data_IF_331527058974
#
_entry.id   IF_331527058974
#
_cell.length_a   1.000
_cell.length_b   1.000
_cell.length_c   1.000
_cell.angle_alpha   90.00
_cell.angle_beta   90.00
_cell.angle_gamma   90.00
#
_symmetry.space_group_name_H-M   'P 1'
#
loop_
_entity.id
_entity.type
_entity.pdbx_description
1 polymer ?
#
# COMPACT_ATOMS: atom_id res chain seq x y z
N UNK A 1 10.71 2.61 -7.20
CA UNK A 1 11.63 2.08 -5.39
C UNK A 1 11.25 3.09 -4.71
N UNK A 2 11.07 3.09 -3.46
CA UNK A 2 10.80 4.05 -2.18
C UNK A 2 11.85 4.91 -1.91
N UNK A 3 12.68 6.06 -1.91
CA UNK A 3 13.94 6.38 -1.61
C UNK A 3 13.81 6.37 -0.53
N UNK A 4 12.56 6.73 0.65
CA UNK A 4 12.36 7.34 1.75
C UNK A 4 11.88 6.27 2.82
N UNK A 5 10.95 5.76 2.50
CA UNK A 5 10.13 4.74 2.97
C UNK A 5 10.75 3.21 3.53
N UNK A 6 10.07 2.66 4.84
CA UNK A 6 10.45 1.30 4.17
C UNK A 6 11.64 1.16 4.52
N UNK A 7 12.07 -0.14 3.90
CA UNK A 7 13.51 -0.79 3.76
C UNK A 7 14.10 0.17 2.35
N UNK A 8 13.49 0.90 1.84
CA UNK A 8 14.31 1.32 0.57
C UNK A 8 15.19 2.12 1.17
N UNK A 9 16.38 2.23 0.05
CA UNK A 9 17.66 2.75 0.57
C UNK A 9 17.98 4.11 1.39
N UNK A 10 16.94 5.22 1.01
CA UNK A 10 16.93 5.92 2.37
C UNK A 10 16.06 5.99 3.11
N UNK A 11 15.56 4.87 3.56
CA UNK A 11 14.52 4.52 5.05
C UNK A 11 15.34 4.37 5.64
N UNK A 12 14.43 4.46 6.94
CA UNK A 12 15.45 4.45 8.25
C UNK A 12 15.84 2.64 8.89
N UNK A 13 14.90 1.61 7.86
CA UNK A 13 15.83 0.47 8.26
C UNK A 13 16.06 -0.22 6.49
N UNK A 14 16.98 0.41 5.73
CA UNK A 14 17.11 -0.22 4.70
C UNK A 14 17.33 -1.28 4.74
N UNK A 15 16.86 -2.28 3.17
CA UNK A 15 17.45 -3.90 3.06
C UNK A 15 18.43 -4.19 2.82
N UNK A 16 19.15 -2.94 2.34
CA UNK A 16 20.92 -3.39 1.84
C UNK A 16 21.73 -2.27 2.29
N UNK A 17 22.90 -2.10 2.14
CA UNK A 17 23.83 -1.42 2.44
C UNK A 17 24.44 -0.65 1.14
N UNK A 18 24.78 1.06 1.11
CA UNK A 18 25.26 1.89 0.65
C UNK A 18 27.30 1.73 0.48
N UNK A 19 28.43 1.56 0.02
CA UNK A 19 29.46 2.10 0.18
C UNK A 19 29.75 2.89 -0.83
N UNK A 20 30.38 4.42 -0.55
CA UNK A 20 30.27 4.76 0.69
C UNK A 20 28.84 4.83 1.63
N UNK A 21 28.71 4.56 3.06
CA UNK A 21 27.73 5.05 3.59
C UNK A 21 26.81 6.45 3.42
N UNK A 22 25.65 6.11 2.92
CA UNK A 22 24.88 7.19 2.60
C UNK A 22 24.43 8.40 3.60
N UNK A 23 25.10 9.08 3.46
CA UNK A 23 24.55 10.87 4.85
C UNK A 23 23.37 10.95 4.45
N UNK A 24 22.18 10.65 4.64
CA UNK A 24 21.37 11.54 3.90
C UNK A 24 19.80 11.61 5.08
N UNK A 25 20.37 11.34 6.05
CA UNK A 25 19.52 11.78 7.66
C UNK A 25 19.08 12.66 7.54
N UNK A 26 18.10 13.63 7.66
CA UNK A 26 17.54 14.58 6.93
C UNK A 26 17.28 15.11 5.49
N UNK A 27 17.77 14.75 4.53
CA UNK A 27 17.90 14.81 3.06
C UNK A 27 16.29 14.50 2.85
N UNK A 28 15.44 16.09 2.62
CA UNK A 28 14.47 16.10 1.63
C UNK A 28 14.97 15.73 0.14
N UNK A 29 14.06 15.14 -0.65
CA UNK A 29 13.85 15.32 -1.84
C UNK A 29 12.45 15.80 -2.54
N UNK A 30 12.67 16.84 -3.23
CA UNK A 30 11.58 17.27 -3.99
C UNK A 30 12.06 17.53 -5.64
N UNK A 31 10.34 16.86 -5.90
CA UNK A 31 10.70 16.73 -7.86
C UNK A 31 9.20 17.16 -8.31
N UNK A 32 9.14 17.68 -9.47
CA UNK A 32 8.49 17.71 -10.79
C UNK A 32 7.39 16.56 -10.62
N UNK A 33 5.79 16.63 -10.30
CA UNK A 33 5.20 16.19 -10.62
C UNK A 33 4.15 15.92 -11.37
N UNK A 34 4.78 15.91 -12.84
CA UNK A 34 3.69 16.21 -14.39
C UNK A 34 2.74 15.36 -14.55
N UNK A 35 2.15 15.35 -13.46
CA UNK A 35 0.30 15.07 -13.68
C UNK A 35 -0.57 15.66 -13.23
N UNK A 36 -1.62 15.77 -13.81
CA UNK A 36 -2.68 16.69 -12.97
C UNK A 36 -3.22 16.10 -11.47
N UNK A 37 -3.34 16.98 -10.65
CA UNK A 37 -3.30 16.78 -9.30
C UNK A 37 -5.07 18.14 -9.25
N UNK A 38 -6.06 17.19 -8.97
CA UNK A 38 -7.41 17.62 -8.70
C UNK A 38 -8.04 17.38 -7.41
N UNK A 39 -8.26 18.73 -6.43
CA UNK A 39 -8.88 18.53 -5.45
C UNK A 39 -10.02 18.64 -5.39
N UNK A 40 -11.18 18.86 -4.37
CA UNK A 40 -12.48 19.04 -4.50
C UNK A 40 -13.03 18.77 -2.97
N UNK A 41 -14.10 20.27 -2.77
CA UNK A 41 -14.92 20.48 -1.46
C UNK A 41 -15.90 20.27 -1.98
N UNK A 42 -17.38 19.83 -1.43
CA UNK A 42 -18.63 19.70 -1.50
C UNK A 42 -18.98 19.33 -3.11
N UNK A 43 -18.25 18.91 -3.99
CA UNK A 43 -18.40 18.17 -5.41
C UNK A 43 -17.43 19.50 -6.76
N UNK A 44 -16.94 20.84 -5.50
CA UNK A 44 -16.13 21.76 -6.47
C UNK A 44 -14.83 21.77 -6.37
N UNK A 45 -14.41 21.89 -7.66
CA UNK A 45 -12.90 22.05 -7.80
C UNK A 45 -12.11 22.97 -7.07
N UNK A 46 -11.25 22.86 -6.74
CA UNK A 46 -10.29 23.98 -5.45
C UNK A 46 -9.10 24.06 -6.06
N UNK A 47 -8.61 22.72 -6.35
CA UNK A 47 -7.19 22.56 -6.95
C UNK A 47 -7.42 21.93 -8.26
N UNK A 48 -6.97 22.32 -9.60
CA UNK A 48 -6.41 21.58 -10.48
C UNK A 48 -5.38 22.31 -11.20
N UNK A 49 -4.39 21.61 -11.03
CA UNK A 49 -2.68 21.82 -11.64
C UNK A 49 -2.08 20.24 -12.19
N UNK A 50 -1.21 21.10 -13.06
CA UNK A 50 -0.21 20.12 -13.74
C UNK A 50 0.97 20.58 -12.70
N UNK A 51 1.09 21.61 -11.88
CA UNK A 51 2.46 22.09 -11.52
C UNK A 51 2.97 21.81 -9.80
N UNK A 52 2.18 20.19 -9.70
CA UNK A 52 2.52 19.88 -8.21
C UNK A 52 3.62 19.45 -8.31
N UNK A 53 4.32 19.37 -7.34
CA UNK A 53 6.04 18.87 -6.46
C UNK A 53 5.87 17.91 -5.97
N UNK A 54 6.13 17.12 -5.83
CA UNK A 54 6.32 15.73 -4.96
C UNK A 54 7.50 15.61 -3.76
N UNK A 55 6.82 15.27 -2.51
CA UNK A 55 8.12 15.80 -1.37
C UNK A 55 8.06 15.18 -0.82
N UNK A 56 9.43 14.39 -0.63
CA UNK A 56 9.70 12.93 0.30
C UNK A 56 10.80 13.39 1.56
N UNK A 57 9.96 12.85 2.34
CA UNK A 57 10.94 13.26 3.54
C UNK A 57 11.24 12.44 4.68
N UNK A 58 12.41 11.41 5.16
CA UNK A 58 12.46 10.32 5.39
C UNK A 58 11.66 10.03 6.55
N UNK A 59 11.14 8.73 6.91
CA UNK A 59 10.07 8.60 7.94
C UNK A 59 8.41 9.36 7.66
N UNK A 60 8.29 10.33 7.12
CA UNK A 60 6.96 10.67 6.54
C UNK A 60 6.19 10.21 5.14
N UNK A 61 4.91 10.22 5.56
CA UNK A 61 3.93 10.16 3.90
C UNK A 61 4.68 11.06 2.97
N UNK A 62 4.13 10.39 2.06
CA UNK A 62 4.43 11.71 0.57
C UNK A 62 3.72 12.48 0.43
N UNK A 63 4.04 13.86 0.20
CA UNK A 63 2.99 15.00 0.26
C UNK A 63 2.96 15.72 -1.02
N UNK A 64 1.94 16.65 -1.49
CA UNK A 64 2.42 17.39 -2.74
C UNK A 64 2.32 18.97 -2.25
N UNK A 65 3.19 19.82 -3.06
CA UNK A 65 3.38 21.04 -3.00
C UNK A 65 3.22 21.52 -3.81
N UNK A 66 2.17 22.79 -4.00
CA UNK A 66 1.23 23.64 -5.21
C UNK A 66 1.80 24.93 -5.18
N UNK A 67 2.10 25.54 -6.30
CA UNK A 67 2.34 26.75 -6.59
C UNK A 67 1.08 27.90 -5.85
N UNK A 68 1.81 28.56 -4.39
CA UNK A 68 0.95 29.34 -3.72
C UNK A 68 -0.71 29.82 -4.10
N UNK A 69 -0.31 30.42 -5.52
CA UNK A 69 -1.09 30.93 -6.61
C UNK A 69 -2.54 30.17 -6.89
N UNK A 70 -1.89 28.52 -6.61
CA UNK A 70 -2.94 28.00 -7.56
C UNK A 70 -4.22 26.90 -5.93
N UNK A 71 -3.84 27.62 -4.76
CA UNK A 71 -4.50 27.17 -3.55
C UNK A 71 -5.56 28.17 -3.10
N UNK A 72 -5.48 28.66 -3.38
CA UNK A 72 -6.74 30.15 -3.10
C UNK A 72 -6.65 30.32 -1.23
N UNK A 73 -7.78 29.78 -1.00
CA UNK A 73 -7.96 30.31 0.26
C UNK A 73 -7.73 28.93 1.39
N UNK A 74 -7.37 27.90 0.72
CA UNK A 74 -7.14 26.76 1.73
C UNK A 74 -6.25 26.86 2.55
N UNK A 75 -6.53 26.18 3.90
CA UNK A 75 -5.62 25.93 4.36
C UNK A 75 -4.15 25.20 4.00
N UNK A 76 -3.20 26.11 4.41
CA UNK A 76 -1.48 25.31 3.91
C UNK A 76 -0.28 26.00 4.43
N UNK A 77 0.53 25.46 4.30
CA UNK A 77 2.07 25.58 4.93
C UNK A 77 3.08 26.08 3.83
N UNK A 78 3.80 27.03 3.91
CA UNK A 78 4.90 26.82 3.16
C UNK A 78 5.84 25.71 3.18
N UNK A 79 6.33 25.32 1.75
CA UNK A 79 7.31 24.20 1.58
C UNK A 79 8.57 24.68 1.66
N UNK A 80 9.19 24.32 2.76
CA UNK A 80 10.77 24.74 3.05
C UNK A 80 11.54 24.96 2.11
N UNK A 81 11.42 23.60 1.12
CA UNK A 81 12.30 23.31 0.12
C UNK A 81 11.85 24.17 -1.22
N UNK A 82 11.17 24.22 -1.47
CA UNK A 82 10.76 24.86 -2.44
C UNK A 82 9.87 26.45 -2.38
N UNK A 83 10.48 27.11 -2.02
CA UNK A 83 10.07 28.81 -2.19
C UNK A 83 8.81 28.61 -2.95
N UNK A 84 7.55 29.43 -2.82
CA UNK A 84 6.81 29.89 -3.42
C UNK A 84 5.83 28.52 -3.49
N UNK A 85 5.67 27.54 -3.12
CA UNK A 85 5.13 26.22 -2.95
C UNK A 85 4.32 25.77 -1.49
N UNK A 86 3.44 25.49 -1.70
CA UNK A 86 2.64 25.14 0.04
C UNK A 86 2.29 23.79 -0.46
N UNK A 87 1.87 23.45 0.99
CA UNK A 87 1.32 22.09 1.47
C UNK A 87 -0.11 22.39 1.67
N UNK A 88 -1.03 21.41 1.60
CA UNK A 88 -2.52 21.87 1.77
C UNK A 88 -2.19 20.49 2.32
N UNK A 89 -3.06 20.32 3.53
CA UNK A 89 -3.35 19.41 4.46
C UNK A 89 -3.76 18.33 3.71
N UNK A 90 -4.22 17.04 4.13
CA UNK A 90 -4.91 15.91 2.99
C UNK A 90 -6.13 16.04 3.44
N UNK A 91 -6.73 16.41 4.52
CA UNK A 91 -8.12 16.31 5.11
C UNK A 91 -8.51 17.58 5.28
N UNK A 92 -7.76 18.34 4.61
CA UNK A 92 -8.51 19.90 4.02
C UNK A 92 -9.13 20.34 2.89
N UNK A 93 -9.12 18.93 2.30
CA UNK A 93 -10.48 18.93 1.01
C UNK A 93 -10.97 16.77 1.27
N UNK A 94 -12.56 17.42 0.42
CA UNK A 94 -13.24 16.14 0.58
C UNK A 94 -12.87 14.81 -0.03
N UNK A 95 -11.98 15.14 -1.32
CA UNK A 95 -11.27 14.38 -2.54
C UNK A 95 -9.59 14.99 -3.12
N UNK A 96 -9.16 14.06 -3.27
CA UNK A 96 -8.37 14.25 -4.33
C UNK A 96 -8.21 13.24 -5.12
N UNK A 97 -7.56 13.30 -6.17
CA UNK A 97 -7.50 13.24 -8.00
C UNK A 97 -6.01 13.26 -8.35
N UNK A 98 -5.53 12.03 -8.88
CA UNK A 98 -4.46 12.27 -9.56
C UNK A 98 -5.31 11.83 -11.64
N UNK A 99 -4.69 12.69 -12.00
CA UNK A 99 -5.73 12.26 -13.44
C UNK A 99 -6.99 12.36 -13.49
N UNK A 100 -7.94 10.89 -13.43
CA UNK A 100 -9.04 10.61 -13.60
C UNK A 100 -9.28 9.46 -12.13
N UNK A 101 -8.06 9.15 -11.46
CA UNK A 101 -8.14 8.59 -9.82
C UNK A 101 -8.00 8.80 -8.92
N UNK A 102 -9.18 8.92 -8.62
CA UNK A 102 -9.48 8.92 -6.24
C UNK A 102 -8.43 8.53 -6.34
N UNK A 103 -7.80 9.34 -5.45
CA UNK A 103 -6.70 8.96 -4.26
C UNK A 103 -6.93 8.91 -3.15
N UNK A 104 -6.24 8.18 -2.01
CA UNK A 104 -7.24 7.68 -0.76
C UNK A 104 -5.92 7.89 0.28
N UNK A 105 -5.92 8.50 1.08
CA UNK A 105 -5.32 8.63 2.38
C UNK A 105 -3.86 9.28 2.18
N UNK A 106 -3.32 9.40 1.19
CA UNK A 106 -2.09 9.81 0.99
C UNK A 106 -1.60 10.12 -0.84
N UNK A 107 -0.70 10.79 -1.14
CA UNK A 107 -0.02 10.74 -2.61
C UNK A 107 0.91 9.42 -3.04
N UNK A 108 0.50 8.64 -4.33
CA UNK A 108 0.69 7.65 -4.29
C UNK A 108 2.67 7.56 -5.15
N UNK A 109 3.33 7.04 -4.34
CA UNK A 109 5.05 6.97 -4.76
C UNK A 109 5.11 6.22 -6.27
N UNK A 110 6.13 7.09 -7.30
CA UNK A 110 6.04 6.85 -8.38
C UNK A 110 7.24 5.23 -8.55
N UNK A 111 7.78 5.64 -7.42
CA UNK A 111 9.04 4.66 -7.59
C UNK A 111 8.29 3.33 -6.82
N UNK A 112 7.09 3.45 -6.34
CA UNK A 112 6.79 2.45 -5.90
C UNK A 112 6.53 1.37 -6.44
N UNK A 113 7.11 -0.14 -6.95
CA UNK A 113 6.66 -0.85 -7.62
C UNK A 113 5.77 -2.55 -6.83
N UNK A 114 4.38 -3.01 -7.56
CA UNK A 114 4.29 -4.42 -7.16
C UNK A 114 4.39 -5.04 -7.92
N UNK A 115 4.71 -6.61 -8.17
CA UNK A 115 4.92 -7.25 -9.34
C UNK A 115 4.69 -8.54 -8.62
N UNK A 116 3.64 -8.85 -9.33
CA UNK A 116 3.38 -10.32 -9.14
C UNK A 116 3.60 -11.35 -10.38
N UNK A 117 3.86 -12.80 -9.33
CA UNK A 117 4.26 -14.09 -10.15
C UNK A 117 3.54 -15.52 -10.14
N UNK A 118 3.05 -16.12 -10.62
CA UNK A 118 2.96 -17.52 -10.46
C UNK A 118 4.32 -18.27 -9.94
N UNK A 119 3.56 -18.65 -8.74
CA UNK A 119 4.84 -19.69 -7.95
C UNK A 119 4.23 -21.11 -7.67
N UNK A 120 5.46 -21.94 -7.20
CA UNK A 120 5.25 -23.71 -6.93
C UNK A 120 5.51 -23.37 -5.21
N UNK A 121 5.93 -22.15 -4.81
CA UNK A 121 6.07 -22.18 -3.14
C UNK A 121 4.93 -22.44 -2.34
N UNK A 122 4.79 -23.03 -1.37
CA UNK A 122 4.01 -24.13 -0.84
C UNK A 122 3.34 -23.07 0.60
N UNK A 123 2.05 -22.82 0.35
CA UNK A 123 1.60 -22.03 1.58
C UNK A 123 0.36 -22.75 2.31
N UNK A 124 0.66 -23.29 3.87
CA UNK A 124 -0.18 -23.62 4.88
C UNK A 124 -0.84 -22.59 5.82
N UNK A 125 -2.06 -22.39 5.50
CA UNK A 125 -2.97 -21.91 6.95
C UNK A 125 -3.39 -22.43 7.25
N UNK A 126 -3.67 -22.53 8.94
CA UNK A 126 -4.47 -22.89 10.22
C UNK A 126 -5.12 -22.05 11.02
N UNK A 127 -6.32 -22.22 11.08
CA UNK A 127 -6.84 -21.49 12.35
C UNK A 127 -7.34 -22.75 13.36
N UNK A 128 -7.33 -22.11 14.59
CA UNK A 128 -7.45 -23.70 15.44
C UNK A 128 -7.16 -24.50 15.25
N UNK A 129 -7.92 -25.91 14.62
CA UNK A 129 -7.88 -27.03 14.29
C UNK A 129 -7.57 -27.01 12.95
N UNK A 130 -8.73 -25.98 12.18
CA UNK A 130 -8.69 -26.17 10.78
C UNK A 130 -7.65 -25.62 9.63
N UNK A 131 -7.15 -26.21 9.02
CA UNK A 131 -6.37 -26.14 7.95
C UNK A 131 -6.89 -25.65 6.56
N UNK A 132 -7.21 -24.24 6.49
CA UNK A 132 -7.45 -23.36 5.85
C UNK A 132 -7.67 -23.89 4.45
N UNK A 133 -5.82 -23.58 3.59
CA UNK A 133 -4.93 -23.97 3.02
C UNK A 133 -3.95 -25.00 2.58
N UNK A 134 -3.47 -25.46 2.13
CA UNK A 134 -2.12 -26.36 1.86
C UNK A 134 -2.41 -26.80 0.03
N UNK A 135 -1.61 -25.67 -0.30
CA UNK A 135 -1.39 -25.97 -1.91
C UNK A 135 0.43 -25.08 -1.88
N UNK A 136 0.63 -25.69 -3.13
CA UNK A 136 1.98 -24.66 -3.69
C UNK A 136 1.31 -24.65 -5.20
N UNK A 137 0.23 -23.82 -5.55
CA UNK A 137 -0.24 -22.97 -6.61
C UNK A 137 -0.70 -21.89 -5.77
N UNK A 138 0.54 -20.87 -6.67
CA UNK A 138 0.32 -19.57 -5.69
C UNK A 138 0.94 -18.34 -6.20
N UNK A 139 0.67 -17.09 -5.85
CA UNK A 139 1.10 -16.06 -6.89
C UNK A 139 1.73 -15.58 -5.84
N UNK A 140 2.93 -15.67 -5.87
CA UNK A 140 4.31 -14.57 -4.92
C UNK A 140 4.04 -13.23 -5.45
N UNK A 141 3.30 -12.05 -4.70
CA UNK A 141 4.00 -10.36 -4.47
C UNK A 141 5.20 -9.90 -3.93
N UNK A 142 5.55 -9.48 -4.72
CA UNK A 142 6.72 -8.05 -4.36
C UNK A 142 5.93 -6.79 -4.63
N UNK A 143 6.86 -6.52 -3.45
CA UNK A 143 6.56 -4.89 -3.40
C UNK A 143 7.23 -3.98 -2.46
N UNK A 144 7.50 -2.75 -3.44
CA UNK A 144 8.32 -1.88 -3.03
C UNK A 144 8.20 -1.91 -1.06
N UNK A 145 9.46 -2.17 -0.54
CA UNK A 145 9.83 -1.52 0.57
C UNK A 145 8.82 -2.77 1.62
N UNK A 146 8.15 -3.47 1.18
CA UNK A 146 7.49 -4.62 2.09
C UNK A 146 7.95 -5.95 1.37
N UNK A 147 8.00 -6.80 2.76
CA UNK A 147 8.19 -8.48 2.43
C UNK A 147 7.25 -9.29 1.07
N UNK A 148 7.98 -10.11 0.85
CA UNK A 148 6.92 -11.02 -0.25
C UNK A 148 5.93 -11.37 0.79
N UNK A 149 4.73 -11.86 -0.61
CA UNK A 149 3.80 -12.20 0.29
C UNK A 149 2.93 -13.30 -0.68
N UNK A 150 2.63 -14.39 -0.27
CA UNK A 150 2.07 -15.91 -1.06
C UNK A 150 0.27 -15.20 -0.91
N UNK A 151 -0.23 -15.25 -2.30
CA UNK A 151 -1.89 -14.83 -2.86
C UNK A 151 -2.13 -16.57 -3.21
N UNK A 152 -3.56 -17.08 -2.74
CA UNK A 152 -3.78 -18.41 -3.35
C UNK A 152 -5.38 -18.27 -3.96
N UNK A 153 -5.81 -18.59 -4.89
CA UNK A 153 -7.26 -19.04 -5.17
C UNK A 153 -7.65 -19.76 -4.54
N UNK A 154 -9.43 -18.64 -4.34
CA UNK A 154 -10.41 -19.32 -3.89
C UNK A 154 -10.27 -21.01 -4.07
N UNK A 155 -10.43 -21.69 -4.79
CA UNK A 155 -10.35 -22.85 -5.09
C UNK A 155 -9.67 -23.95 -4.22
N UNK A 156 -8.44 -23.34 -4.10
CA UNK A 156 -7.50 -24.07 -3.38
C UNK A 156 -7.74 -23.22 -1.44
N UNK A 157 -8.65 -22.92 -1.21
CA UNK A 157 -9.05 -22.16 -0.11
C UNK A 157 -10.44 -22.72 0.98
N UNK A 158 -10.52 -23.53 2.01
CA UNK A 158 -11.79 -23.99 2.82
C UNK A 158 -12.49 -22.45 3.32
N UNK A 159 -13.30 -21.80 1.76
CA UNK A 159 -14.21 -20.81 1.72
C UNK A 159 -15.30 -21.25 2.52
N UNK A 160 -15.77 -22.89 2.69
CA UNK A 160 -16.94 -23.21 3.54
C UNK A 160 -16.99 -22.59 4.87
N UNK A 161 -15.91 -22.21 5.29
CA UNK A 161 -15.12 -21.44 6.46
C UNK A 161 -14.86 -20.06 6.83
N UNK A 162 -15.04 -19.53 5.67
CA UNK A 162 -14.85 -18.38 5.61
C UNK A 162 -16.15 -17.21 5.39
N UNK A 163 -16.06 -16.41 6.39
CA UNK A 163 -17.40 -14.94 6.23
C UNK A 163 -16.13 -14.17 5.89
N UNK A 164 -17.14 -12.63 5.16
CA UNK A 164 -16.96 -11.97 5.04
C UNK A 164 -17.21 -10.73 5.82
N UNK A 165 -16.29 -9.91 6.28
CA UNK A 165 -16.55 -8.72 7.22
C UNK A 165 -16.87 -7.70 6.97
N UNK A 166 -16.97 -6.53 7.89
CA UNK A 166 -17.49 -5.02 7.59
C UNK A 166 -16.16 -4.71 6.82
N UNK A 167 -14.91 -4.68 7.27
CA UNK A 167 -13.66 -4.61 6.94
C UNK A 167 -12.89 -4.19 5.90
N UNK A 168 -13.02 -3.03 5.42
CA UNK A 168 -12.05 -2.48 4.38
C UNK A 168 -11.43 -1.77 4.54
N UNK A 169 -10.29 -2.15 3.73
CA UNK A 169 -8.58 -1.00 3.62
C UNK A 169 -8.52 -0.97 2.24
N UNK A 170 -7.70 0.37 2.10
CA UNK A 170 -7.13 0.91 1.11
C UNK A 170 -6.11 0.87 1.27
N UNK A 171 -4.88 0.40 -0.50
CA UNK A 171 -3.62 0.76 -0.50
C UNK A 171 -3.71 1.29 -2.18
N UNK A 172 -2.84 2.42 -2.04
CA UNK A 172 -2.73 2.79 -3.39
C UNK A 172 -1.99 2.58 -4.52
N UNK A 173 -1.81 1.38 -4.96
CA UNK A 173 -1.07 0.30 -5.49
C UNK A 173 -1.85 -0.86 -5.89
N UNK A 174 -2.99 -1.52 -4.64
CA UNK A 174 -3.51 -2.88 -5.12
C UNK A 174 -5.10 -2.13 -5.08
N UNK A 175 -5.92 -1.49 -5.05
CA UNK A 175 -7.18 -0.66 -4.61
C UNK A 175 -7.55 -1.15 -2.73
N UNK A 176 -8.68 -1.35 -2.97
CA UNK A 176 -9.75 -1.86 -1.68
C UNK A 176 -9.75 -3.28 -1.88
N UNK A 177 -9.33 -3.59 -0.30
CA UNK A 177 -9.10 -4.80 0.35
C UNK A 177 -10.63 -5.11 0.76
N UNK A 178 -11.17 -6.25 0.70
CA UNK A 178 -12.45 -7.12 1.51
C UNK A 178 -11.63 -8.21 2.36
N UNK A 179 -12.18 -7.99 3.57
CA UNK A 179 -11.73 -8.77 4.81
C UNK A 179 -12.78 -9.75 5.47
N UNK A 180 -12.21 -11.10 5.64
CA UNK A 180 -12.47 -12.45 6.06
C UNK A 180 -12.32 -12.95 7.67
N UNK A 181 -13.37 -13.18 8.05
CA UNK A 181 -13.24 -13.58 9.01
C UNK A 181 -13.14 -15.92 8.94
N UNK A 182 -12.40 -16.07 9.79
CA UNK A 182 -12.84 -17.77 9.75
C UNK A 182 -13.52 -18.27 11.24
N UNK A 183 -14.35 -19.14 10.44
CA UNK A 183 -15.51 -19.50 11.33
C UNK A 183 -14.89 -21.36 11.76
N UNK A 184 -14.09 -21.31 12.69
CA UNK A 184 -14.16 -22.97 13.21
C UNK A 184 -14.63 -23.14 14.40
N UNK A 185 -15.76 -24.62 14.51
CA UNK A 185 -16.30 -24.79 15.43
C UNK A 185 -16.97 -23.83 16.14
N UNK A 186 -17.64 -22.77 15.29
CA UNK A 186 -18.78 -22.05 15.95
C UNK A 186 -17.84 -20.64 16.42
N UNK A 187 -16.68 -20.41 16.66
CA UNK A 187 -15.62 -19.76 17.38
C UNK A 187 -15.45 -18.56 16.28
N UNK A 188 -15.60 -17.85 15.63
CA UNK A 188 -15.24 -16.81 14.38
C UNK A 188 -13.98 -16.21 15.26
N UNK A 189 -12.67 -15.60 14.18
CA UNK A 189 -11.84 -15.45 14.24
C UNK A 189 -11.80 -14.08 13.16
N UNK A 190 -12.16 -13.09 13.33
CA UNK A 190 -12.19 -11.93 12.68
C UNK A 190 -10.71 -11.72 11.55
N UNK A 191 -10.63 -11.02 10.26
CA UNK A 191 -10.02 -10.67 9.67
C UNK A 191 -8.85 -11.62 9.21
N UNK A 192 -8.63 -12.61 9.44
CA UNK A 192 -8.07 -13.76 9.06
C UNK A 192 -7.46 -13.65 7.74
N UNK A 193 -8.15 -13.14 6.94
CA UNK A 193 -7.15 -12.90 5.22
C UNK A 193 -8.10 -11.76 4.65
N UNK A 194 -7.48 -11.52 4.07
CA UNK A 194 -8.20 -10.69 2.51
C UNK A 194 -7.67 -11.26 1.05
N UNK A 195 -8.65 -9.99 0.48
CA UNK A 195 -8.74 -9.84 -0.93
C UNK A 195 -9.17 -9.20 -1.60
N UNK A 196 -8.39 -8.42 -2.67
CA UNK A 196 -8.62 -7.16 -3.73
C UNK A 196 -9.41 -7.62 -4.92
N UNK A 197 -10.71 -7.87 -5.08
CA UNK A 197 -11.50 -7.94 -5.74
C UNK A 197 -11.65 -7.72 -6.66
N UNK A 198 -11.27 -6.25 -7.06
CA UNK A 198 -11.03 -5.21 -8.40
C UNK A 198 -9.66 -5.01 -7.66
N UNK A 199 -8.39 -5.57 -8.21
CA UNK A 199 -7.60 -5.17 -7.91
C UNK A 199 -6.91 -3.72 -8.74
N UNK A 200 -6.05 -2.55 -8.77
CA UNK A 200 -5.53 -2.04 -9.70
C UNK A 200 -4.51 -2.29 -10.65
N UNK A 201 -4.67 -1.94 -11.73
CA UNK A 201 -3.84 -2.39 -12.83
C UNK A 201 -2.74 -3.91 -12.78
N UNK A 202 -1.95 -2.81 -12.11
CA UNK A 202 -0.41 -3.67 -11.24
C UNK A 202 -0.41 -4.48 -10.53
N UNK A 203 -1.61 -4.66 -9.99
CA UNK A 203 -1.62 -6.34 -9.10
C UNK A 203 -2.94 -7.04 -9.53
N UNK A 204 -3.66 -6.40 -10.76
CA UNK A 204 -4.52 -7.48 -11.28
C UNK A 204 -3.99 -9.01 -11.41
N UNK A 205 -3.36 -9.79 -11.30
CA UNK A 205 -2.99 -10.88 -11.12
C UNK A 205 -3.35 -11.70 -9.90
N UNK A 206 -3.76 -10.77 -8.65
CA UNK A 206 -4.42 -11.47 -7.46
C UNK A 206 -5.66 -11.22 -7.84
N UNK A 207 -6.53 -10.94 -8.21
CA UNK A 207 -7.68 -10.44 -8.91
C UNK A 207 -8.88 -11.62 -8.22
N UNK A 208 -8.98 -11.45 -6.79
CA UNK A 208 -9.61 -12.42 -5.84
C UNK A 208 -9.33 -13.41 -5.37
N UNK A 209 -8.17 -13.29 -5.24
CA UNK A 209 -7.16 -14.33 -4.77
C UNK A 209 -6.87 -13.72 -3.50
N UNK A 210 -6.96 -15.08 -2.03
CA UNK A 210 -6.84 -14.62 -0.88
C UNK A 210 -5.09 -14.60 -0.22
N UNK A 211 -4.90 -13.53 0.79
CA UNK A 211 -3.44 -13.92 1.37
C UNK A 211 -3.99 -13.68 2.95
N UNK A 212 -3.12 -14.04 3.88
CA UNK A 212 -3.57 -14.43 5.19
C UNK A 212 -3.11 -13.13 6.00
N UNK A 213 -3.16 -12.80 7.63
CA UNK A 213 -2.73 -11.87 8.33
C UNK A 213 -2.06 -13.43 9.60
N UNK A 214 -1.11 -13.06 9.57
CA UNK A 214 0.07 -14.13 10.67
C UNK A 214 -0.14 -13.46 11.96
N UNK A 215 -0.85 -12.90 12.52
CA UNK A 215 -0.98 -12.46 13.46
C UNK A 215 -2.26 -12.66 13.83
N UNK A 216 -2.97 -13.45 12.82
CA UNK A 216 -4.46 -13.68 13.27
C UNK A 216 -4.69 -15.50 12.87
N UNK A 217 -3.73 -15.88 11.65
CA UNK A 217 -3.53 -17.27 11.84
C UNK A 217 -1.86 -17.54 11.56
N UNK A 218 -2.26 -19.35 12.17
CA UNK A 218 -0.85 -20.04 11.89
C UNK A 218 -0.32 -19.79 10.25
N UNK A 219 0.32 -19.14 9.86
CA UNK A 219 0.50 -19.06 8.54
C UNK A 219 2.37 -19.82 7.81
N UNK A 220 2.40 -20.88 7.30
CA UNK A 220 3.45 -21.23 6.57
C UNK A 220 3.60 -21.00 5.25
N UNK A 221 4.53 -20.04 5.16
CA UNK A 221 5.16 -20.03 3.62
C UNK A 221 6.15 -20.23 3.37
N UNK A 222 6.52 -20.80 2.02
CA UNK A 222 7.91 -21.07 1.27
C UNK A 222 8.27 -19.48 0.79
N UNK A 223 8.94 -18.73 1.47
CA UNK A 223 9.64 -17.49 1.08
C UNK A 223 10.99 -17.28 0.52
N UNK A 224 11.51 -16.37 -0.04
CA UNK A 224 12.35 -16.60 -0.71
C UNK A 224 13.50 -16.13 0.59
N UNK A 225 14.98 -17.03 0.57
CA UNK A 225 16.27 -16.98 1.61
C UNK A 225 15.99 -15.28 1.23
N UNK A 226 16.26 -14.74 3.00
CA UNK A 226 16.61 -13.46 3.30
C UNK A 226 14.84 -12.26 3.01
N UNK A 227 14.07 -13.03 3.05
CA UNK A 227 12.90 -12.30 3.12
C UNK A 227 12.86 -11.90 4.22
N UNK A 228 12.51 -10.82 5.10
CA UNK A 228 12.07 -10.65 5.97
C UNK A 228 10.41 -10.90 6.36
N UNK A 229 9.95 -11.36 7.83
CA UNK A 229 8.51 -11.78 7.26
C UNK A 229 7.94 -10.19 7.40
N UNK A 230 7.32 -10.39 6.41
CA UNK A 230 6.06 -8.84 6.53
C UNK A 230 4.89 -8.80 7.15
N UNK A 231 4.65 -8.37 8.31
CA UNK A 231 3.51 -7.89 9.15
C UNK A 231 2.45 -7.40 8.54
N UNK A 232 2.71 -6.91 7.41
CA UNK A 232 2.15 -5.24 6.70
C UNK A 232 0.65 -5.74 6.78
N UNK A 233 -0.16 -5.40 6.87
CA UNK A 233 -1.86 -5.15 6.46
C UNK A 233 -1.97 -4.45 5.56
N UNK A 234 -3.08 -4.45 4.68
CA UNK A 234 -2.96 -4.00 3.52
C UNK A 234 -3.73 -3.04 4.04
N UNK A 235 -3.20 -1.33 3.41
CA UNK A 235 -3.65 -0.37 4.33
C UNK A 235 -3.26 0.13 5.60
N UNK A 236 -2.11 0.11 5.66
CA UNK A 236 -1.46 0.19 6.60
C UNK A 236 -0.61 1.68 6.35
#
# INVERSE_FOLDING_TARGET
MSLTAGRGPLGVDPAGWASPPLSHRGTVFVEPHPRRIRAEIDGRTVIDTERALLVHRPGRMLAYAFPLAEVGDLPSEPEPEAPGFVQVPWDAVDAWFEEGRRLVNYPPNPYHRVDCHPTRRRLRVQVGDAVLVDTSDTVILFETSLGPRLYVDPAHVRTDLLRRTDTRTWCNYKGEATWWAAVVDGTATADVAWSYEDPLPESSRIGGFLSFDTARAEVLAELPQGSSRSDVRPGG
#
